data_IF_915374350575
#
_entry.id   IF_915374350575
#
_cell.length_a   1.000
_cell.length_b   1.000
_cell.length_c   1.000
_cell.angle_alpha   90.00
_cell.angle_beta   90.00
_cell.angle_gamma   90.00
#
_symmetry.space_group_name_H-M   'P 1'
#
loop_
_entity.id
_entity.type
_entity.pdbx_description
1 polymer ?
#
# COMPACT_ATOMS: atom_id res chain seq x y z
N UNK A 1 -13.64 -19.66 -3.34
CA UNK A 1 -12.95 -18.82 -4.50
C UNK A 1 -11.34 -19.18 -3.52
N UNK A 2 -10.35 -19.04 -4.44
CA UNK A 2 -9.21 -18.61 -3.91
C UNK A 2 -9.28 -17.37 -3.69
N UNK A 3 -8.00 -16.87 -2.58
CA UNK A 3 -7.96 -15.41 -1.76
C UNK A 3 -7.03 -14.82 -3.21
N UNK A 4 -6.99 -13.11 -2.65
CA UNK A 4 -6.60 -12.95 -4.22
C UNK A 4 -4.98 -12.69 -3.36
N UNK A 5 -4.91 -11.72 -2.28
CA UNK A 5 -3.98 -11.95 -1.46
C UNK A 5 -4.24 -12.60 -0.40
N UNK A 6 -3.41 -13.39 0.53
CA UNK A 6 -3.32 -14.50 1.39
C UNK A 6 -2.25 -14.13 2.23
N UNK A 7 -2.22 -14.00 3.58
CA UNK A 7 -1.66 -14.05 4.71
C UNK A 7 -1.68 -15.51 5.83
N UNK A 8 -0.82 -16.41 5.56
CA UNK A 8 -1.24 -17.73 6.19
C UNK A 8 -0.01 -18.03 7.43
N UNK A 9 -0.21 -17.58 8.53
CA UNK A 9 -0.21 -17.94 9.96
C UNK A 9 1.44 -17.19 9.78
N UNK A 10 1.39 -15.92 9.39
CA UNK A 10 2.70 -15.03 8.99
C UNK A 10 3.36 -14.74 10.52
N UNK A 11 4.61 -15.44 10.61
CA UNK A 11 5.41 -14.95 12.09
C UNK A 11 6.75 -14.24 11.67
N UNK A 12 7.03 -13.36 12.85
CA UNK A 12 8.11 -12.34 12.46
C UNK A 12 8.80 -12.07 13.65
N UNK A 13 9.78 -12.92 14.23
CA UNK A 13 10.75 -12.41 15.03
C UNK A 13 12.28 -11.41 15.09
N UNK A 14 12.28 -11.14 15.50
CA UNK A 14 13.46 -10.48 15.93
C UNK A 14 14.38 -10.46 17.36
N UNK A 15 15.21 -11.36 17.00
CA UNK A 15 16.15 -11.84 18.44
C UNK A 15 15.09 -12.61 19.15
N UNK A 16 14.70 -12.14 20.51
CA UNK A 16 13.92 -12.77 21.27
C UNK A 16 12.38 -12.14 21.27
N UNK A 17 12.60 -10.93 20.32
CA UNK A 17 11.14 -10.52 20.35
C UNK A 17 9.91 -11.07 19.36
N UNK A 18 8.75 -11.41 19.39
CA UNK A 18 7.92 -11.75 18.30
C UNK A 18 7.35 -10.41 18.35
N UNK A 19 7.17 -9.97 16.56
CA UNK A 19 7.27 -8.98 16.41
C UNK A 19 5.26 -9.31 15.93
N UNK A 20 5.34 -10.36 15.12
CA UNK A 20 3.67 -11.25 13.87
C UNK A 20 3.97 -12.17 14.98
N UNK A 21 2.50 -12.69 15.13
CA UNK A 21 2.62 -14.26 15.73
C UNK A 21 1.29 -15.12 15.23
N UNK A 22 1.70 -16.13 14.25
CA UNK A 22 0.86 -16.50 13.52
C UNK A 22 -0.33 -15.77 12.57
N UNK A 23 0.02 -14.52 12.08
CA UNK A 23 -1.41 -14.06 11.98
C UNK A 23 -1.79 -14.49 10.63
N UNK A 24 -3.54 -14.65 10.38
CA UNK A 24 -4.08 -14.71 9.11
C UNK A 24 -4.86 -14.11 8.35
N UNK A 25 -5.20 -13.63 7.59
CA UNK A 25 -6.02 -12.87 6.89
C UNK A 25 -6.17 -13.13 5.40
N UNK A 26 -7.12 -12.47 4.48
CA UNK A 26 -7.36 -12.90 3.35
C UNK A 26 -7.98 -11.46 2.75
N UNK A 27 -7.45 -11.09 1.71
CA UNK A 27 -7.89 -9.99 0.90
C UNK A 27 -8.31 -10.05 -0.54
N UNK A 28 -9.91 -9.89 -0.58
CA UNK A 28 -10.43 -10.07 -2.05
C UNK A 28 -9.63 -9.33 -3.29
N UNK A 29 -9.75 -9.76 -4.63
CA UNK A 29 -9.22 -9.08 -5.84
C UNK A 29 -10.37 -7.89 -6.01
N UNK A 30 -10.07 -6.53 -6.01
CA UNK A 30 -10.66 -5.45 -5.82
C UNK A 30 -11.29 -4.76 -4.96
N UNK A 31 -10.50 -4.98 -3.62
CA UNK A 31 -11.41 -4.64 -2.28
C UNK A 31 -10.21 -3.72 -2.00
N UNK A 32 -10.93 -2.86 -0.89
CA UNK A 32 -9.94 -2.12 0.12
C UNK A 32 -10.20 -2.80 1.50
N UNK A 33 -8.42 -3.37 1.81
CA UNK A 33 -8.70 -3.80 3.32
C UNK A 33 -8.21 -3.38 4.23
N UNK A 34 -8.32 -2.70 5.62
CA UNK A 34 -7.81 -2.35 6.24
C UNK A 34 -7.51 -3.04 7.12
N UNK A 35 -5.88 -2.67 7.40
CA UNK A 35 -5.04 -3.58 8.93
C UNK A 35 -4.74 -2.54 9.84
N UNK A 36 -5.25 -2.38 10.73
CA UNK A 36 -5.80 -1.38 12.16
C UNK A 36 -4.99 -2.43 12.87
N UNK A 37 -5.04 -1.26 14.24
CA UNK A 37 -4.66 -2.04 15.56
C UNK A 37 -3.56 -0.84 16.74
N UNK A 38 -3.66 -1.16 17.65
CA UNK A 38 -2.54 0.26 18.56
C UNK A 38 -0.90 -0.30 18.04
N UNK A 39 -0.85 0.95 18.60
CA UNK A 39 1.01 1.04 18.60
C UNK A 39 1.99 -0.10 18.91
N UNK A 40 2.41 -0.66 18.01
CA UNK A 40 3.20 -1.61 18.27
C UNK A 40 2.24 -3.09 18.20
N UNK A 41 1.40 -3.12 17.96
CA UNK A 41 0.30 -4.30 17.07
C UNK A 41 1.01 -5.21 16.16
N UNK A 42 1.95 -4.56 15.26
CA UNK A 42 2.75 -5.14 13.88
C UNK A 42 2.31 -5.00 12.74
N UNK A 43 1.69 -4.04 12.44
CA UNK A 43 0.96 -3.74 11.25
C UNK A 43 1.96 -3.26 10.20
N UNK A 44 3.23 -2.68 10.74
CA UNK A 44 4.18 -2.15 9.60
C UNK A 44 5.28 -3.33 9.76
N UNK A 45 5.17 -4.03 10.62
CA UNK A 45 6.13 -5.32 10.26
C UNK A 45 5.30 -6.38 9.72
N UNK A 46 4.34 -6.29 9.74
CA UNK A 46 3.23 -7.58 8.38
C UNK A 46 3.21 -6.59 7.21
N UNK A 47 3.13 -5.48 6.87
CA UNK A 47 3.57 -4.38 5.84
C UNK A 47 5.21 -5.03 5.05
N UNK A 48 5.80 -4.61 6.07
CA UNK A 48 7.36 -5.44 5.20
C UNK A 48 7.55 -6.26 5.44
N UNK A 49 6.66 -7.43 5.94
CA UNK A 49 6.58 -9.04 5.51
C UNK A 49 6.02 -9.35 3.88
N UNK A 50 5.06 -8.13 3.42
CA UNK A 50 4.06 -8.95 2.48
C UNK A 50 5.21 -7.87 1.42
N UNK A 51 5.68 -7.02 1.50
CA UNK A 51 6.05 -6.11 0.49
C UNK A 51 7.63 -6.77 0.28
N UNK A 52 8.14 -7.68 0.85
CA UNK A 52 9.54 -8.34 0.79
C UNK A 52 10.74 -7.62 1.33
N UNK A 53 10.49 -6.78 2.05
CA UNK A 53 11.33 -5.75 3.10
C UNK A 53 11.74 -6.74 3.85
N UNK A 54 11.29 -7.50 4.42
CA UNK A 54 11.59 -8.64 5.63
C UNK A 54 11.57 -10.18 5.01
N UNK A 55 12.19 -11.02 5.45
CA UNK A 55 11.99 -12.42 5.07
C UNK A 55 11.02 -12.95 6.28
N UNK A 56 9.86 -13.67 6.49
CA UNK A 56 9.13 -13.71 7.16
C UNK A 56 9.73 -15.48 7.89
N UNK A 57 9.81 -15.36 9.26
CA UNK A 57 10.41 -16.61 9.84
C UNK A 57 9.57 -17.81 9.96
N UNK A 58 8.33 -17.76 9.97
CA UNK A 58 7.19 -18.63 9.32
C UNK A 58 6.16 -18.37 9.06
N UNK A 59 5.16 -18.87 8.43
CA UNK A 59 3.91 -18.85 7.57
C UNK A 59 4.66 -18.11 6.04
N UNK A 60 3.48 -17.79 5.43
CA UNK A 60 3.22 -17.54 3.64
C UNK A 60 2.80 -16.42 3.79
N UNK A 61 2.95 -15.40 2.80
CA UNK A 61 2.41 -14.43 1.70
C UNK A 61 2.23 -15.37 0.73
N UNK A 62 0.64 -15.20 0.01
CA UNK A 62 0.52 -15.88 -1.47
C UNK A 62 0.07 -14.85 -2.13
N UNK A 63 0.43 -14.52 -3.21
CA UNK A 63 -0.79 -13.97 -4.80
C UNK A 63 -1.17 -14.24 -4.93
N UNK A 64 -2.20 -14.13 -5.37
CA UNK A 64 -3.49 -15.28 -6.52
C UNK A 64 -3.07 -17.17 -6.40
N UNK A 65 -2.68 -17.47 -5.26
CA UNK A 65 -1.96 -18.72 -4.88
C UNK A 65 -0.75 -18.87 -4.80
N UNK A 66 0.15 -17.58 -5.73
CA UNK A 66 1.52 -18.10 -5.77
C UNK A 66 2.26 -17.67 -4.46
N UNK A 67 3.28 -18.37 -3.93
CA UNK A 67 3.59 -17.78 -2.85
C UNK A 67 4.95 -16.80 -2.86
N UNK A 68 4.45 -15.50 -2.48
CA UNK A 68 5.53 -14.16 -2.44
C UNK A 68 6.29 -13.89 -1.35
N UNK A 69 6.09 -14.99 -0.28
CA UNK A 69 7.07 -14.50 0.50
C UNK A 69 8.57 -14.98 0.61
N UNK A 70 9.19 -14.92 0.85
CA UNK A 70 10.85 -14.37 0.99
C UNK A 70 11.40 -14.21 -0.18
N UNK A 71 10.61 -13.55 -1.18
CA UNK A 71 11.19 -12.93 -2.42
C UNK A 71 11.76 -11.45 -2.11
N UNK A 72 12.65 -10.66 -2.72
CA UNK A 72 13.41 -9.34 -2.48
C UNK A 72 11.98 -8.75 -3.13
N UNK A 73 11.77 -7.01 -1.97
CA UNK A 73 11.16 -6.41 -2.79
C UNK A 73 10.80 -6.22 -4.45
N UNK A 74 12.05 -6.19 -5.03
CA UNK A 74 11.95 -5.67 -6.55
C UNK A 74 10.99 -7.05 -7.22
N UNK A 75 11.09 -8.30 -6.56
CA UNK A 75 10.49 -9.67 -7.28
C UNK A 75 8.83 -9.16 -6.93
N UNK A 76 8.90 -9.13 -5.46
CA UNK A 76 7.30 -8.47 -5.24
C UNK A 76 6.44 -7.46 -6.20
N UNK A 77 7.18 -6.30 -6.53
CA UNK A 77 7.08 -5.55 -7.23
C UNK A 77 6.57 -5.95 -8.51
N UNK A 78 7.08 -6.76 -8.91
CA UNK A 78 7.59 -7.52 -10.54
C UNK A 78 6.08 -8.46 -10.52
N UNK A 79 5.53 -9.22 -9.20
CA UNK A 79 4.34 -9.87 -9.30
C UNK A 79 3.17 -8.50 -9.06
N UNK A 80 3.71 -7.26 -9.12
CA UNK A 80 2.02 -6.68 -9.24
C UNK A 80 2.35 -5.91 -7.46
N UNK A 81 3.04 -6.15 -6.30
CA UNK A 81 2.39 -6.03 -5.20
C UNK A 81 3.51 -4.58 -5.10
N UNK A 82 2.74 -3.32 -4.91
CA UNK A 82 3.60 -2.09 -5.19
C UNK A 82 3.21 -1.38 -3.83
N UNK A 83 4.01 -1.34 -2.98
CA UNK A 83 4.32 -0.55 -2.00
C UNK A 83 4.39 1.27 -1.97
N UNK A 84 3.13 1.76 -1.46
CA UNK A 84 4.16 3.42 -1.47
C UNK A 84 4.55 3.94 0.28
N UNK A 85 5.58 4.33 0.08
CA UNK A 85 6.37 4.98 0.94
C UNK A 85 5.54 5.90 2.12
N UNK A 86 5.58 5.85 3.64
CA UNK A 86 4.95 6.60 4.21
C UNK A 86 5.29 8.30 4.11
N UNK A 87 6.40 8.21 3.94
CA UNK A 87 6.80 10.23 3.05
C UNK A 87 6.94 9.25 1.94
N UNK A 88 6.34 9.51 1.01
CA UNK A 88 6.29 9.91 -0.74
C UNK A 88 8.09 10.54 -0.85
N UNK A 89 8.56 9.23 -1.45
CA UNK A 89 10.03 9.48 -1.72
C UNK A 89 9.75 10.19 -3.34
N UNK A 90 9.13 11.32 -3.52
CA UNK A 90 9.27 12.38 -4.73
C UNK A 90 10.60 12.79 -5.14
N UNK A 91 11.12 12.49 -5.67
CA UNK A 91 12.36 13.24 -6.60
C UNK A 91 11.79 15.10 -6.72
N UNK A 92 11.96 15.65 -5.56
CA UNK A 92 11.38 17.08 -5.36
C UNK A 92 11.66 17.70 -6.47
N UNK A 93 13.04 17.86 -7.22
CA UNK A 93 14.13 17.85 -7.73
C UNK A 93 13.12 18.16 -9.85
N UNK A 94 12.81 16.51 -9.78
CA UNK A 94 12.01 16.66 -11.36
C UNK A 94 10.76 16.95 -11.35
N UNK A 95 10.27 17.33 -12.51
CA UNK A 95 8.70 17.65 -12.54
C UNK A 95 7.62 16.53 -12.50
N UNK A 96 7.03 16.50 -12.24
CA UNK A 96 5.24 15.42 -11.96
C UNK A 96 5.51 14.17 -13.20
N UNK A 97 5.32 14.91 -14.23
CA UNK A 97 6.25 13.27 -15.49
C UNK A 97 6.80 12.94 -15.12
N UNK A 98 8.38 13.24 -14.82
CA UNK A 98 9.22 12.56 -14.26
C UNK A 98 9.34 11.61 -13.45
N UNK A 99 8.29 12.13 -12.38
CA UNK A 99 8.16 11.30 -11.06
C UNK A 99 7.44 10.01 -11.54
N UNK A 100 6.32 10.21 -12.39
CA UNK A 100 5.44 9.34 -12.81
C UNK A 100 6.03 8.02 -13.55
N UNK A 101 7.43 9.11 -14.54
CA UNK A 101 8.06 7.97 -15.41
C UNK A 101 9.02 7.06 -14.27
N UNK A 102 9.37 7.21 -13.12
CA UNK A 102 9.80 6.41 -12.29
C UNK A 102 8.93 5.52 -11.69
N UNK A 103 7.56 5.23 -11.81
CA UNK A 103 6.82 4.19 -11.76
C UNK A 103 6.41 2.96 -12.29
N UNK A 104 6.82 3.69 -13.88
CA UNK A 104 6.32 2.60 -15.08
C UNK A 104 8.19 1.78 -14.89
N UNK A 105 9.22 2.20 -14.65
CA UNK A 105 10.15 1.12 -14.51
C UNK A 105 9.96 0.18 -13.82
N UNK A 106 9.50 -0.09 -12.69
CA UNK A 106 8.88 -1.48 -12.12
C UNK A 106 8.20 -2.10 -12.58
N UNK A 107 7.34 -1.90 -14.21
CA UNK A 107 6.80 -2.78 -15.28
C UNK A 107 7.38 -3.24 -15.98
N UNK A 108 9.29 -2.36 -16.12
CA UNK A 108 9.51 -3.49 -17.62
C UNK A 108 10.66 -4.22 -17.11
N UNK A 109 10.77 -4.76 -17.76
CA UNK A 109 12.54 -6.27 -17.43
C UNK A 109 13.46 -5.32 -17.91
N UNK A 110 14.45 -4.99 -17.32
CA UNK A 110 15.74 -4.45 -17.77
C UNK A 110 16.06 -5.11 -18.45
N UNK A 111 16.02 -6.19 -19.57
CA UNK A 111 17.24 -6.83 -20.57
C UNK A 111 18.40 -5.99 -20.59
N UNK A 112 19.51 -6.71 -19.54
CA UNK A 112 20.21 -6.02 -19.74
C UNK A 112 21.70 -5.52 -21.11
N UNK A 113 20.83 -6.17 -21.97
CA UNK A 113 21.09 -6.15 -22.70
C UNK A 113 20.49 -5.14 -24.28
N UNK A 114 19.48 -4.96 -23.35
CA UNK A 114 18.63 -3.40 -23.69
C UNK A 114 18.77 -2.40 -23.48
N UNK A 115 19.54 -2.48 -21.90
CA UNK A 115 20.24 -1.28 -21.51
C UNK A 115 21.99 -0.51 -22.28
N UNK A 116 22.65 -1.48 -22.52
CA UNK A 116 23.28 -1.81 -24.02
C UNK A 116 22.92 -0.92 -25.12
N UNK A 117 22.27 -1.29 -25.61
CA UNK A 117 21.61 -0.64 -27.06
C UNK A 117 20.44 0.46 -27.15
N UNK A 118 20.68 0.92 -26.00
CA UNK A 118 19.47 2.35 -25.76
C UNK A 118 18.01 1.39 -25.95
N UNK A 119 16.90 2.04 -25.05
CA UNK A 119 15.67 1.87 -24.77
C UNK A 119 15.02 1.68 -26.33
N UNK A 120 14.28 0.87 -26.82
CA UNK A 120 13.80 0.65 -28.38
C UNK A 120 13.04 2.09 -27.60
N UNK A 121 12.48 2.87 -28.62
CA UNK A 121 11.60 3.69 -28.84
C UNK A 121 10.23 3.04 -28.69
N UNK A 122 9.85 2.26 -28.82
CA UNK A 122 8.95 1.90 -28.03
C UNK A 122 8.52 1.38 -26.89
N UNK A 123 9.30 1.22 -26.25
CA UNK A 123 9.34 0.66 -24.57
C UNK A 123 8.88 2.39 -24.24
N UNK A 124 10.04 3.13 -24.65
CA UNK A 124 10.09 4.77 -24.29
C UNK A 124 8.22 5.38 -24.25
N UNK A 125 7.93 5.06 -25.49
CA UNK A 125 6.49 5.27 -25.72
C UNK A 125 5.55 5.18 -25.37
N UNK A 126 5.93 3.60 -24.91
CA UNK A 126 4.57 2.83 -23.70
C UNK A 126 5.39 3.62 -22.00
N UNK A 127 5.87 3.60 -22.00
CA UNK A 127 6.42 3.89 -20.43
C UNK A 127 6.00 5.57 -20.69
N UNK A 128 5.99 6.24 -21.29
CA UNK A 128 5.70 8.18 -21.20
C UNK A 128 4.01 7.84 -21.64
N UNK A 129 3.36 7.11 -22.36
CA UNK A 129 2.07 6.72 -21.74
C UNK A 129 1.32 6.65 -20.70
N UNK A 130 1.92 5.53 -20.11
CA UNK A 130 1.48 5.04 -18.90
C UNK A 130 1.41 6.32 -17.83
N UNK A 131 2.87 6.46 -17.64
CA UNK A 131 3.05 7.96 -17.15
C UNK A 131 2.05 8.91 -17.57
N UNK A 132 1.85 9.47 -18.56
CA UNK A 132 0.60 10.45 -18.60
C UNK A 132 -0.63 9.58 -18.18
N UNK A 133 -1.45 9.08 -18.54
CA UNK A 133 -2.56 7.94 -18.38
C UNK A 133 -2.82 8.06 -16.71
N UNK A 134 -1.47 7.67 -15.88
CA UNK A 134 -1.22 8.06 -13.88
C UNK A 134 -1.83 9.05 -13.79
N UNK A 135 -1.26 10.55 -14.92
CA UNK A 135 -1.34 11.50 -13.90
C UNK A 135 -2.67 11.87 -14.43
N UNK A 136 -3.15 11.65 -15.58
CA UNK A 136 -4.65 12.05 -15.89
C UNK A 136 -5.83 11.24 -14.97
N UNK A 137 -5.72 10.11 -14.65
CA UNK A 137 -5.80 9.36 -13.41
C UNK A 137 -6.21 9.84 -11.98
N UNK A 138 -5.42 10.74 -11.80
CA UNK A 138 -5.00 11.12 -10.40
C UNK A 138 -5.76 12.51 -10.47
N UNK A 139 -6.03 13.11 -11.43
CA UNK A 139 -6.34 14.67 -11.93
C UNK A 139 -4.28 15.77 -11.66
N UNK A 140 -3.53 14.62 -12.10
CA UNK A 140 -2.40 15.92 -12.34
C UNK A 140 -2.09 16.46 -13.64
N UNK A 141 -2.37 15.83 -14.73
CA UNK A 141 -2.14 16.21 -15.94
C UNK A 141 -1.76 18.05 -15.95
N UNK A 142 -2.35 18.62 -15.82
CA UNK A 142 -2.05 20.12 -16.35
C UNK A 142 -0.73 20.80 -15.25
N UNK A 143 -0.52 19.91 -13.94
CA UNK A 143 0.45 19.93 -13.34
C UNK A 143 2.17 19.04 -14.13
N UNK A 144 2.15 18.32 -14.87
CA UNK A 144 2.96 17.24 -15.53
C UNK A 144 4.31 18.37 -15.67
N UNK A 145 4.26 19.51 -16.01
CA UNK A 145 5.78 20.20 -16.12
C UNK A 145 5.90 20.91 -15.02
N UNK A 146 5.58 21.06 -14.01
CA UNK A 146 5.46 21.61 -12.71
C UNK A 146 6.38 20.30 -11.73
N UNK A 147 7.49 21.61 -11.23
CA UNK A 147 8.31 20.27 -10.15
C UNK A 147 7.50 19.89 -8.88
N UNK A 148 7.76 18.43 -8.53
CA UNK A 148 6.96 17.63 -7.70
C UNK A 148 7.05 18.39 -6.49
N UNK A 149 8.85 19.03 -6.00
CA UNK A 149 8.49 19.62 -4.51
C UNK A 149 7.58 21.14 -4.23
N UNK A 150 7.65 21.52 -5.36
CA UNK A 150 6.82 22.92 -5.76
C UNK A 150 4.85 22.58 -5.30
N UNK A 151 4.52 21.47 -5.79
CA UNK A 151 2.85 20.68 -5.21
C UNK A 151 2.54 21.17 -3.77
N UNK A 152 1.38 21.73 -4.07
CA UNK A 152 0.84 20.76 -2.58
C UNK A 152 0.40 20.31 -2.11
N UNK A 153 0.51 19.37 -0.90
CA UNK A 153 0.60 18.06 -0.17
C UNK A 153 -0.29 17.38 -0.61
N UNK A 154 -1.85 17.80 -0.79
CA UNK A 154 -2.83 16.80 -1.23
C UNK A 154 -2.06 16.53 -2.94
N UNK A 155 -1.38 17.44 -3.61
CA UNK A 155 -0.92 17.06 -4.91
C UNK A 155 0.33 16.04 -5.08
N UNK A 156 0.86 16.13 -3.95
CA UNK A 156 2.00 15.55 -3.96
C UNK A 156 1.93 14.13 -3.38
N UNK A 157 0.50 13.98 -2.48
CA UNK A 157 0.09 12.45 -1.96
C UNK A 157 -0.32 11.74 -3.38
N UNK A 158 -1.32 12.91 -4.00
CA UNK A 158 -2.03 12.01 -5.09
C UNK A 158 -1.04 11.44 -6.62
N UNK A 159 0.61 12.05 -6.78
CA UNK A 159 1.48 12.06 -7.21
C UNK A 159 2.43 10.78 -6.56
N UNK A 160 2.32 10.39 -5.41
CA UNK A 160 2.85 8.87 -4.90
C UNK A 160 1.87 8.19 -5.36
N UNK A 161 0.44 8.06 -5.57
CA UNK A 161 -0.48 7.40 -5.92
C UNK A 161 -0.51 6.97 -7.32
N UNK A 162 -0.21 8.06 -8.32
CA UNK A 162 0.00 7.85 -9.60
C UNK A 162 1.31 7.72 -10.41
N UNK A 163 2.25 7.39 -9.35
CA UNK A 163 3.62 6.83 -9.31
C UNK A 163 3.57 5.20 -9.35
N UNK A 164 2.76 4.78 -7.99
CA UNK A 164 2.81 3.40 -7.93
C UNK A 164 1.20 3.14 -8.62
N UNK A 165 0.55 3.41 -9.57
CA UNK A 165 -0.45 3.13 -10.22
C UNK A 165 0.23 2.55 -11.78
N UNK A 166 1.25 4.17 -12.11
CA UNK A 166 1.81 3.78 -13.18
C UNK A 166 3.24 2.31 -13.03
N UNK A 167 3.36 1.59 -12.04
CA UNK A 167 3.54 0.35 -12.14
C UNK A 167 2.77 -0.57 -12.66
N UNK A 168 1.81 -0.41 -12.77
CA UNK A 168 0.42 -1.24 -12.79
C UNK A 168 0.29 -1.97 -11.78
N UNK A 169 -0.38 -2.17 -10.68
CA UNK A 169 -0.17 -2.65 -9.74
C UNK A 169 -1.42 -3.58 -9.82
N UNK A 170 -1.33 -4.91 -9.38
CA UNK A 170 -2.69 -5.48 -8.67
C UNK A 170 -2.73 -5.40 -7.36
N UNK A 171 -1.95 -5.02 -6.54
CA UNK A 171 -2.19 -4.58 -5.19
C UNK A 171 -1.19 -3.87 -4.82
N UNK A 172 -2.04 -2.30 -4.38
CA UNK A 172 -0.88 -1.52 -3.88
C UNK A 172 -0.92 -1.15 -1.93
N UNK A 173 -0.10 -1.44 -1.50
CA UNK A 173 0.10 -1.36 -0.15
C UNK A 173 -0.03 0.33 0.45
N UNK A 174 -0.45 0.71 0.66
CA UNK A 174 -0.61 2.24 1.58
C UNK A 174 -0.45 2.14 2.82
N UNK A 175 0.61 2.64 3.49
CA UNK A 175 1.17 2.87 4.97
C UNK A 175 0.87 4.32 5.41
N UNK A 176 -0.25 4.55 5.90
CA UNK A 176 -0.76 5.84 6.89
C UNK A 176 -1.00 6.94 5.62
N UNK A 177 -1.62 6.92 4.39
CA UNK A 177 -1.56 7.80 3.53
C UNK A 177 -2.37 8.73 3.86
N UNK A 178 -2.98 9.31 5.15
CA UNK A 178 -4.21 10.45 5.47
C UNK A 178 -3.10 11.50 6.12
N UNK A 179 -1.44 10.34 7.23
CA UNK A 179 -0.85 11.81 7.85
C UNK A 179 -0.40 13.21 7.16
N UNK A 180 -1.85 13.81 8.47
CA UNK A 180 -1.14 15.13 8.38
C UNK A 180 -2.05 15.97 7.10
N UNK A 181 -3.11 15.42 6.91
CA UNK A 181 -4.23 16.02 5.59
C UNK A 181 -5.35 16.18 6.67
N UNK A 182 -5.45 17.47 5.98
CA UNK A 182 -6.89 17.90 6.35
C UNK A 182 -8.31 17.52 6.33
N UNK A 183 -9.67 17.07 7.18
CA UNK A 183 -10.71 16.67 6.12
C UNK A 183 -10.93 16.82 4.85
N UNK A 184 -11.09 17.69 4.85
CA UNK A 184 -11.49 17.66 3.07
C UNK A 184 -10.10 16.95 2.11
N UNK A 185 -8.46 17.12 2.56
CA UNK A 185 -7.91 16.45 1.82
C UNK A 185 -8.18 14.88 2.03
N UNK A 186 -8.62 14.88 3.15
CA UNK A 186 -8.77 12.92 3.56
C UNK A 186 -9.66 12.66 2.57
N UNK A 187 -11.29 13.82 2.16
CA UNK A 187 -11.94 13.04 1.56
C UNK A 187 -11.83 12.70 0.25
N UNK A 188 -11.12 13.83 -0.34
CA UNK A 188 -10.45 13.45 -1.60
C UNK A 188 -9.84 12.29 -1.89
N UNK A 189 -8.41 12.35 -0.59
CA UNK A 189 -7.85 11.08 -1.29
C UNK A 189 -8.74 10.06 -1.08
N UNK A 190 -9.63 9.75 -0.05
CA UNK A 190 -10.81 8.52 -0.19
C UNK A 190 -11.27 8.19 -1.12
N UNK A 191 -11.20 9.33 -2.13
CA UNK A 191 -12.11 8.92 -3.42
C UNK A 191 -11.13 8.73 -4.48
N UNK A 192 -10.06 9.07 -4.33
CA UNK A 192 -9.34 8.83 -5.37
C UNK A 192 -8.67 7.31 -4.69
N UNK A 193 -9.03 6.82 -3.92
CA UNK A 193 -8.45 5.17 -3.52
C UNK A 193 -10.31 4.02 -3.92
N UNK A 194 -11.03 5.00 -3.39
CA UNK A 194 -12.51 4.07 -4.32
C UNK A 194 -12.55 3.93 -5.70
N UNK A 195 -11.80 5.18 -6.96
CA UNK A 195 -11.74 5.23 -8.07
C UNK A 195 -10.66 4.16 -8.48
N UNK A 196 -9.34 3.78 -7.19
CA UNK A 196 -8.01 3.39 -8.12
C UNK A 196 -9.22 1.43 -7.61
N UNK A 197 -9.46 1.30 -6.64
CA UNK A 197 -10.24 0.15 -6.41
C UNK A 197 -10.91 0.03 -7.48
N UNK A 198 -11.93 0.82 -7.92
CA UNK A 198 -13.26 0.60 -9.24
C UNK A 198 -12.40 -0.14 -10.74
N UNK A 199 -11.11 0.55 -10.69
CA UNK A 199 -10.49 0.39 -11.48
C UNK A 199 -10.10 -0.99 -11.50
N UNK A 200 -10.32 -1.87 -10.66
CA UNK A 200 -9.68 -3.38 -10.57
C UNK A 200 -8.45 -3.73 -9.23
N UNK A 201 -7.85 -2.39 -9.25
CA UNK A 201 -6.64 -2.63 -8.22
C UNK A 201 -6.88 -3.11 -6.89
N UNK A 202 -6.40 -3.84 -6.25
CA UNK A 202 -6.47 -4.36 -4.58
C UNK A 202 -5.65 -3.07 -3.30
N UNK A 203 -6.54 -2.76 -2.68
CA UNK A 203 -5.72 -1.70 -1.59
C UNK A 203 -5.76 -2.54 -0.22
N UNK A 204 -4.82 -2.87 0.13
CA UNK A 204 -4.45 -2.86 1.74
C UNK A 204 -3.33 -1.74 2.08
N UNK A 205 -4.29 -1.47 3.20
CA UNK A 205 -4.22 0.42 3.95
C UNK A 205 -4.14 0.01 5.42
N UNK A 206 -2.60 0.32 5.76
CA UNK A 206 -2.71 0.88 7.23
C UNK A 206 -2.67 2.13 7.94
N UNK A 207 -3.92 1.89 8.64
CA UNK A 207 -4.21 3.42 9.59
C UNK A 207 -4.20 3.62 10.88
N UNK A 208 -4.57 5.00 11.19
CA UNK A 208 -4.85 4.81 12.45
C UNK A 208 -6.07 5.62 12.85
N UNK A 209 -6.40 6.56 11.90
CA UNK A 209 -8.13 7.28 11.25
C UNK A 209 -8.68 6.30 11.10
N UNK A 210 -9.56 5.97 12.44
CA UNK A 210 -10.32 5.08 12.50
C UNK A 210 -12.34 5.67 11.34
N UNK A 211 -11.89 7.21 11.34
CA UNK A 211 -12.90 8.04 10.46
C UNK A 211 -13.04 7.12 9.14
N UNK A 212 -11.53 7.57 8.86
CA UNK A 212 -11.31 7.00 7.49
C UNK A 212 -11.49 5.72 7.32
N UNK A 213 -10.62 4.77 7.83
CA UNK A 213 -10.87 3.55 7.76
C UNK A 213 -12.35 2.97 7.59
N UNK A 214 -13.03 3.39 8.83
CA UNK A 214 -14.58 2.76 8.71
C UNK A 214 -15.31 3.61 7.49
N UNK A 215 -15.07 4.32 6.98
CA UNK A 215 -15.73 4.76 5.77
C UNK A 215 -14.81 4.64 4.36
N UNK A 216 -14.05 3.59 4.15
CA UNK A 216 -13.04 3.44 3.61
C UNK A 216 -13.14 1.92 3.04
N UNK A 217 -13.18 1.09 4.00
CA UNK A 217 -12.42 0.09 4.09
C UNK A 217 -13.81 -0.98 3.78
N UNK A 218 -13.47 -2.15 3.03
CA UNK A 218 -15.03 -2.89 2.50
C UNK A 218 -15.01 -3.95 3.56
N UNK A 219 -13.93 -4.37 3.91
CA UNK A 219 -13.30 -5.36 5.42
C UNK A 219 -12.02 -5.09 5.77
N UNK A 220 -11.71 -5.48 7.62
CA UNK A 220 -11.11 -4.63 8.17
C UNK A 220 -10.46 -6.08 9.44
N UNK A 221 -9.07 -5.86 9.19
CA UNK A 221 -8.54 -6.72 10.00
C UNK A 221 -7.68 -5.99 11.11
N UNK A 222 -7.85 -5.70 12.39
CA UNK A 222 -7.14 -5.50 13.71
C UNK A 222 -6.75 -6.48 14.46
N UNK A 223 -5.58 -6.07 14.75
CA UNK A 223 -4.33 -6.36 15.03
C UNK A 223 -4.21 -6.09 16.63
N UNK A 224 -3.37 -6.96 17.58
CA UNK A 224 -2.96 -6.87 18.58
C UNK A 224 -1.69 -7.85 19.52
N UNK A 225 -0.69 -6.86 20.03
CA UNK A 225 0.32 -8.03 20.37
C UNK A 225 1.02 -9.16 18.96
N UNK A 226 0.79 -8.55 17.66
CA UNK A 226 1.37 -9.47 16.50
C UNK A 226 0.54 -10.26 16.57
N UNK A 227 -0.95 -10.41 17.03
CA UNK A 227 -1.93 -11.69 16.41
C UNK A 227 -3.31 -10.98 15.96
N UNK A 228 -3.99 -11.45 15.12
CA UNK A 228 -5.52 -11.37 15.02
C UNK A 228 -6.19 -11.10 15.84
N UNK A 229 -6.96 -9.91 16.32
CA UNK A 229 -7.94 -9.94 17.38
C UNK A 229 -9.42 -9.88 17.02
N UNK A 230 -9.76 -8.81 15.79
CA UNK A 230 -11.17 -9.15 15.40
C UNK A 230 -10.55 -9.21 13.74
N UNK A 231 -11.88 -9.92 12.68
CA UNK A 231 -12.10 -9.37 11.11
C UNK A 231 -13.27 -9.33 11.03
N UNK A 232 -13.54 -8.36 10.03
CA UNK A 232 -14.97 -8.29 9.41
C UNK A 232 -14.99 -6.52 9.28
N UNK A 233 -16.85 -6.64 8.96
CA UNK A 233 -16.70 -5.22 8.07
C UNK A 233 -16.64 -4.07 8.96
N UNK A 234 -16.70 -2.93 8.34
CA UNK A 234 -16.52 -1.52 9.54
C UNK A 234 -16.97 -1.58 10.68
N UNK A 235 -19.00 -2.05 10.54
CA UNK A 235 -19.90 -2.25 11.24
C UNK A 235 -19.99 -3.27 12.48
N UNK A 236 -19.34 -4.18 11.68
CA UNK A 236 -18.84 -5.08 12.86
C UNK A 236 -17.57 -4.75 14.21
N UNK A 237 -16.02 -4.28 13.43
CA UNK A 237 -14.76 -4.25 14.15
C UNK A 237 -15.54 -2.99 14.67
N UNK A 238 -16.50 -1.78 14.40
CA UNK A 238 -16.80 -0.52 15.33
C UNK A 238 -17.77 -0.98 16.53
N UNK A 239 -18.46 -2.27 16.88
CA UNK A 239 -18.61 -2.68 17.66
C UNK A 239 -18.03 -3.79 18.61
N UNK A 240 -17.15 -3.97 17.70
CA UNK A 240 -16.10 -5.06 18.81
C UNK A 240 -15.93 -4.63 19.90
N UNK A 241 -16.16 -5.85 21.10
CA UNK A 241 -15.95 -5.38 22.46
C UNK A 241 -14.13 -5.33 22.84
N UNK A 242 -13.20 -6.18 22.27
CA UNK A 242 -12.30 -6.55 22.43
C UNK A 242 -11.60 -5.50 21.52
N UNK A 243 -11.90 -4.93 20.13
CA UNK A 243 -11.36 -2.97 19.55
C UNK A 243 -11.64 -2.43 19.93
N UNK A 244 -12.61 -2.20 20.90
CA UNK A 244 -13.17 -1.14 21.72
C UNK A 244 -12.15 -1.08 23.03
N UNK A 245 -12.12 -2.26 23.43
CA UNK A 245 -11.01 -2.50 24.75
C UNK A 245 -9.20 -2.05 24.31
N UNK A 246 -9.13 -2.77 23.23
CA UNK A 246 -7.51 -2.55 22.65
C UNK A 246 -7.45 -1.05 22.21
N UNK A 247 -8.20 -0.05 21.75
CA UNK A 247 -7.57 1.51 21.46
C UNK A 247 -8.34 2.02 22.71
N UNK A 248 -9.30 1.54 23.86
CA UNK A 248 -9.02 2.61 25.13
C UNK A 248 -8.64 2.05 26.14
N UNK A 249 -8.27 0.85 26.34
CA UNK A 249 -7.37 0.39 27.32
C UNK A 249 -5.74 0.71 27.27
N UNK A 250 -5.12 0.99 25.98
CA UNK A 250 -3.75 1.93 25.81
C UNK A 250 -3.81 3.37 26.78
N UNK A 251 -4.60 3.83 26.47
CA UNK A 251 -4.52 5.19 27.63
C UNK A 251 -4.71 4.96 28.71
N UNK A 252 -4.30 3.63 29.54
CA UNK A 252 -4.63 3.77 30.75
C UNK A 252 -3.05 3.19 31.33
N UNK A 253 -2.37 3.06 30.51
CA UNK A 253 -1.07 2.61 31.11
C UNK A 253 -0.12 3.93 30.57
N UNK A 254 -0.31 5.22 30.39
CA UNK A 254 0.51 6.44 30.62
C UNK A 254 0.12 6.92 31.43
N UNK A 255 0.65 6.93 32.99
CA UNK A 255 0.81 7.87 33.82
C UNK A 255 1.94 7.23 34.67
#
# INVERSE_FOLDING_TARGET
MNPFLEIDRLTMRFGGLTAVDGLSFTVEHGAIHGLIGPNGAGKTTTFNAISGFYRPSGGEVRLRGEVISGLSMHEVARRGVIRTFQHSTLFAEMTVLENALMGTHMAFRPNVFAAIVGWDREDRRGAYARAVEALEFFGLEGLRGERAGDLAHGHQRALGMAIAYAAHPDVVLLDEPFTGMNPEETTRMMELMRKLRDSGVTILIVEHDMHAIMGLCDRITCMSFGKLLAEGGPAEIRSHPDVIEAYLGGARHVS
#
